data_IF_695990643151
#
_entry.id   IF_695990643151
#
_cell.length_a   1.000
_cell.length_b   1.000
_cell.length_c   1.000
_cell.angle_alpha   90.00
_cell.angle_beta   90.00
_cell.angle_gamma   90.00
#
_symmetry.space_group_name_H-M   'P 1'
#
loop_
_entity.id
_entity.type
_entity.pdbx_description
1 polymer ?
#
# COMPACT_ATOMS: atom_id res chain seq x y z
N UNK A 1 10.93 82.99 -27.76
CA UNK A 1 9.60 83.65 -27.29
C UNK A 1 8.26 82.86 -26.83
N UNK A 2 8.44 82.97 -25.24
CA UNK A 2 6.98 82.39 -25.56
C UNK A 2 5.56 82.81 -25.79
N UNK A 3 4.56 82.21 -26.08
CA UNK A 3 2.94 83.02 -25.85
C UNK A 3 1.75 82.05 -26.19
N UNK A 4 1.62 81.24 -25.43
CA UNK A 4 0.16 80.90 -24.95
C UNK A 4 -1.05 80.36 -25.80
N UNK A 5 -1.31 79.39 -26.19
CA UNK A 5 -2.93 78.26 -25.46
C UNK A 5 -3.83 79.06 -25.74
N UNK A 6 -5.51 78.65 -26.54
CA UNK A 6 -6.51 78.36 -26.37
C UNK A 6 -7.47 78.98 -28.12
N UNK A 7 -8.44 78.26 -28.60
CA UNK A 7 -9.97 77.74 -28.11
C UNK A 7 -10.12 76.58 -29.02
N UNK A 8 -10.60 75.64 -28.42
CA UNK A 8 -11.47 74.93 -29.12
C UNK A 8 -12.30 74.93 -30.63
N UNK A 9 -12.73 73.72 -31.12
CA UNK A 9 -13.61 73.09 -31.63
C UNK A 9 -14.09 71.78 -31.74
N UNK A 10 -14.52 71.14 -31.67
CA UNK A 10 -15.46 69.33 -32.57
C UNK A 10 -14.96 68.54 -33.67
N UNK A 11 -14.28 67.38 -33.04
CA UNK A 11 -15.29 66.46 -33.73
C UNK A 11 -14.88 65.11 -32.82
N UNK A 12 -15.25 64.38 -32.36
CA UNK A 12 -16.08 62.95 -32.09
C UNK A 12 -14.60 61.87 -31.80
N UNK A 13 -14.79 61.35 -30.25
CA UNK A 13 -14.35 59.77 -30.38
C UNK A 13 -15.61 59.18 -30.67
N UNK A 14 -15.41 58.18 -31.70
CA UNK A 14 -16.34 56.55 -32.10
C UNK A 14 -15.11 55.52 -31.62
N UNK A 15 -14.60 54.86 -30.80
CA UNK A 15 -13.94 53.42 -31.13
C UNK A 15 -14.32 52.98 -29.11
N UNK A 16 -15.85 52.55 -29.48
CA UNK A 16 -16.37 51.85 -28.62
C UNK A 16 -15.25 50.63 -27.91
N UNK A 17 -14.62 50.49 -26.98
CA UNK A 17 -14.97 48.96 -26.18
C UNK A 17 -16.51 48.80 -25.39
N UNK A 18 -16.94 47.54 -26.02
CA UNK A 18 -17.90 47.19 -25.28
C UNK A 18 -18.12 46.64 -24.35
N UNK A 19 -18.15 48.01 -23.37
CA UNK A 19 -17.97 47.25 -21.78
C UNK A 19 -19.27 46.24 -21.84
N UNK A 20 -18.80 44.97 -21.52
CA UNK A 20 -19.93 43.67 -21.24
C UNK A 20 -20.25 44.52 -20.05
N UNK A 21 -21.86 44.61 -19.82
CA UNK A 21 -23.07 45.41 -19.36
C UNK A 21 -22.85 44.27 -17.81
N UNK A 22 -23.03 45.12 -16.89
CA UNK A 22 -23.10 44.15 -15.62
C UNK A 22 -23.96 43.17 -15.30
N UNK A 23 -25.06 43.40 -15.82
CA UNK A 23 -26.18 42.75 -16.43
C UNK A 23 -26.11 40.95 -16.84
N UNK A 24 -25.32 41.12 -17.92
CA UNK A 24 -24.54 39.61 -18.62
C UNK A 24 -23.48 38.89 -17.85
N UNK A 25 -22.28 39.60 -16.73
CA UNK A 25 -21.57 38.92 -15.94
C UNK A 25 -22.36 38.78 -14.99
N UNK A 26 -23.70 39.13 -14.60
CA UNK A 26 -24.26 38.12 -13.34
C UNK A 26 -25.04 37.18 -13.61
N UNK A 27 -25.83 37.65 -15.05
CA UNK A 27 -26.41 36.23 -15.40
C UNK A 27 -25.53 34.91 -15.53
N UNK A 28 -23.70 35.30 -16.19
CA UNK A 28 -22.97 34.33 -16.22
C UNK A 28 -22.77 33.86 -14.82
N UNK A 29 -22.07 34.78 -13.83
CA UNK A 29 -22.15 34.03 -12.56
C UNK A 29 -22.80 33.15 -11.79
N UNK A 30 -24.20 33.30 -12.00
CA UNK A 30 -25.41 32.56 -11.67
C UNK A 30 -24.97 31.17 -12.41
N UNK A 31 -25.23 31.41 -13.89
CA UNK A 31 -25.38 30.38 -14.91
C UNK A 31 -24.22 29.28 -14.27
N UNK A 32 -22.90 29.88 -14.14
CA UNK A 32 -21.47 29.20 -13.30
C UNK A 32 -21.57 28.53 -12.06
N UNK A 33 -22.64 29.11 -11.02
CA UNK A 33 -22.62 28.69 -9.61
C UNK A 33 -23.85 27.65 -9.79
N UNK A 34 -24.95 28.15 -11.06
CA UNK A 34 -25.64 26.51 -10.77
C UNK A 34 -25.08 25.34 -11.47
N UNK A 35 -24.29 25.52 -12.43
CA UNK A 35 -23.66 24.41 -13.01
C UNK A 35 -22.39 24.21 -11.86
N UNK A 36 -21.63 24.68 -11.31
CA UNK A 36 -20.64 23.95 -10.42
C UNK A 36 -21.61 23.23 -9.14
N UNK A 37 -22.50 24.08 -8.39
CA UNK A 37 -23.66 23.09 -7.43
C UNK A 37 -24.68 22.06 -8.08
N UNK A 38 -24.34 21.94 -9.21
CA UNK A 38 -25.35 20.82 -9.68
C UNK A 38 -23.67 19.28 -10.32
N UNK A 39 -22.95 20.50 -10.77
CA UNK A 39 -22.01 19.06 -10.68
C UNK A 39 -20.89 18.78 -9.30
N UNK A 40 -21.09 19.60 -8.43
CA UNK A 40 -20.97 18.54 -7.08
C UNK A 40 -21.72 18.39 -6.34
N UNK A 41 -23.14 18.11 -6.39
CA UNK A 41 -24.68 17.53 -6.12
C UNK A 41 -24.45 15.84 -7.10
N UNK A 42 -23.68 16.20 -8.15
CA UNK A 42 -23.48 14.72 -9.00
C UNK A 42 -22.20 13.94 -8.35
N UNK A 43 -21.30 14.57 -8.36
CA UNK A 43 -19.87 14.07 -7.49
C UNK A 43 -20.21 13.67 -6.26
N UNK A 44 -20.86 14.20 -5.59
CA UNK A 44 -21.25 13.61 -3.86
C UNK A 44 -22.10 12.06 -4.38
N UNK A 45 -22.62 12.30 -5.38
CA UNK A 45 -23.93 11.11 -5.36
C UNK A 45 -23.36 9.78 -5.82
N UNK A 46 -22.01 9.99 -6.73
CA UNK A 46 -21.30 8.99 -7.13
C UNK A 46 -20.07 9.20 -6.13
N UNK A 47 -19.56 9.50 -5.38
CA UNK A 47 -19.02 9.78 -4.33
C UNK A 47 -19.31 8.16 -2.94
N UNK A 48 -21.31 8.40 -2.74
CA UNK A 48 -21.73 7.36 -2.38
C UNK A 48 -22.14 6.26 -2.74
N UNK A 49 -22.21 6.25 -3.97
CA UNK A 49 -22.55 4.93 -4.79
C UNK A 49 -21.27 4.28 -4.68
N UNK A 50 -20.03 4.72 -4.69
CA UNK A 50 -18.57 4.30 -4.91
C UNK A 50 -18.47 3.45 -3.72
N UNK A 51 -18.42 4.18 -2.38
CA UNK A 51 -18.43 4.27 -0.74
C UNK A 51 -19.49 2.97 -0.75
N UNK A 52 -20.32 3.15 -0.95
CA UNK A 52 -21.43 1.92 -0.67
C UNK A 52 -20.77 0.82 -1.16
N UNK A 53 -20.69 0.55 -3.12
CA UNK A 53 -20.34 -0.37 -3.59
C UNK A 53 -18.92 -1.04 -3.25
N UNK A 54 -18.39 -0.57 -2.43
CA UNK A 54 -17.02 -0.68 -2.07
C UNK A 54 -16.91 -1.75 -0.99
N UNK A 55 -17.93 -1.13 0.09
CA UNK A 55 -18.44 -1.68 1.35
C UNK A 55 -18.48 -3.11 0.87
N UNK A 56 -19.96 -3.14 0.20
CA UNK A 56 -20.59 -4.32 -0.06
C UNK A 56 -19.59 -5.67 -0.95
N UNK A 57 -18.25 -4.94 -1.55
CA UNK A 57 -17.46 -5.77 -1.95
C UNK A 57 -16.18 -6.36 -1.26
N UNK A 58 -16.55 -5.76 -0.28
CA UNK A 58 -15.62 -5.86 1.28
C UNK A 58 -16.48 -6.89 2.03
N UNK A 59 -17.75 -6.75 2.39
CA UNK A 59 -18.77 -7.48 2.90
C UNK A 59 -18.69 -9.09 2.63
N UNK A 60 -18.67 -9.09 0.82
CA UNK A 60 -19.10 -10.27 0.06
C UNK A 60 -17.62 -11.09 0.31
N UNK A 61 -16.42 -10.69 -0.10
CA UNK A 61 -15.19 -10.43 -0.09
C UNK A 61 -14.48 -11.31 1.30
N UNK A 62 -14.83 -10.76 2.25
CA UNK A 62 -14.91 -11.12 3.72
C UNK A 62 -15.88 -12.69 4.02
N UNK A 63 -17.33 -12.62 3.29
CA UNK A 63 -17.73 -14.12 3.89
C UNK A 63 -17.24 -15.24 3.18
N UNK A 64 -16.74 -14.63 1.75
CA UNK A 64 -16.10 -15.95 1.13
C UNK A 64 -14.95 -16.22 1.44
N UNK A 65 -13.90 -15.30 2.05
CA UNK A 65 -12.79 -16.00 2.45
C UNK A 65 -13.10 -16.65 3.91
N UNK A 66 -14.16 -16.43 4.52
CA UNK A 66 -14.29 -16.95 6.09
C UNK A 66 -15.11 -18.30 5.44
N UNK A 67 -15.90 -18.24 4.49
CA UNK A 67 -16.22 -19.77 3.97
C UNK A 67 -15.71 -20.72 3.40
N UNK A 68 -14.87 -20.22 2.90
CA UNK A 68 -13.12 -20.83 2.35
C UNK A 68 -12.22 -21.42 3.48
N UNK A 69 -11.78 -20.39 4.39
CA UNK A 69 -10.88 -20.97 5.28
C UNK A 69 -11.07 -22.24 5.75
N UNK A 70 -12.31 -22.30 6.21
CA UNK A 70 -12.74 -23.75 6.92
C UNK A 70 -12.54 -25.29 5.48
N UNK A 71 -12.70 -25.27 4.95
CA UNK A 71 -12.49 -26.37 4.18
C UNK A 71 -11.10 -26.41 3.84
N UNK A 72 -10.64 -25.18 3.61
CA UNK A 72 -8.86 -25.35 3.47
C UNK A 72 -8.43 -25.97 4.61
N UNK A 73 -8.89 -25.00 5.83
CA UNK A 73 -8.05 -26.11 7.34
C UNK A 73 -8.17 -27.40 7.49
N UNK A 74 -9.27 -27.88 6.77
CA UNK A 74 -9.44 -29.37 6.84
C UNK A 74 -8.66 -29.87 5.86
N UNK A 75 -8.41 -29.74 4.77
CA UNK A 75 -7.47 -29.67 3.62
C UNK A 75 -6.02 -29.79 4.09
N UNK A 76 -5.49 -28.76 4.89
CA UNK A 76 -4.30 -29.14 5.30
C UNK A 76 -3.98 -29.81 6.11
N UNK A 77 -4.97 -30.35 7.26
CA UNK A 77 -4.79 -30.90 8.63
C UNK A 77 -4.83 -32.38 7.74
N UNK A 78 -5.54 -32.90 7.01
CA UNK A 78 -5.57 -33.83 6.41
C UNK A 78 -4.18 -34.15 5.39
N UNK A 79 -3.79 -33.10 4.76
CA UNK A 79 -2.29 -32.94 3.95
C UNK A 79 -1.20 -33.16 4.81
N UNK A 80 -1.35 -32.63 5.90
CA UNK A 80 0.03 -32.96 7.51
C UNK A 80 -0.42 -34.12 7.47
N UNK A 81 -1.44 -35.17 7.84
CA UNK A 81 -1.62 -36.30 8.41
C UNK A 81 -0.92 -37.32 7.31
N UNK A 82 -1.27 -36.90 6.17
CA UNK A 82 -0.57 -38.22 5.21
C UNK A 82 0.59 -37.79 5.13
N UNK A 83 1.33 -36.78 4.99
CA UNK A 83 2.61 -36.13 4.79
C UNK A 83 3.60 -36.34 6.26
N UNK A 84 2.61 -36.81 7.61
CA UNK A 84 3.67 -37.33 8.43
C UNK A 84 3.77 -39.34 8.46
N UNK A 85 2.83 -39.80 7.81
CA UNK A 85 3.33 -41.43 7.30
C UNK A 85 2.96 -41.70 8.30
N UNK A 86 2.34 -41.60 9.29
CA UNK A 86 2.72 -42.53 10.67
C UNK A 86 2.54 -44.29 10.45
N UNK A 87 1.47 -44.66 9.68
CA UNK A 87 0.93 -46.24 9.29
C UNK A 87 1.94 -46.56 8.79
N UNK A 88 3.18 -46.09 7.92
CA UNK A 88 4.05 -46.35 6.72
C UNK A 88 3.59 -46.71 5.61
N UNK A 89 2.01 -46.95 5.41
CA UNK A 89 1.49 -47.06 4.53
C UNK A 89 1.92 -45.90 2.90
N UNK A 90 2.42 -44.98 2.95
CA UNK A 90 2.66 -44.56 1.59
C UNK A 90 3.89 -44.80 1.33
N UNK A 91 4.24 -44.36 -0.07
CA UNK A 91 5.81 -44.40 -0.87
C UNK A 91 6.55 -42.98 -0.45
N UNK A 92 7.56 -43.15 -0.69
CA UNK A 92 7.89 -41.68 -0.68
C UNK A 92 7.58 -40.84 -1.28
N UNK A 93 7.12 -40.94 -3.04
CA UNK A 93 6.59 -40.09 -3.92
C UNK A 93 5.38 -39.43 -3.35
N UNK A 94 4.42 -39.97 -2.97
CA UNK A 94 3.34 -40.18 -2.04
C UNK A 94 3.45 -39.17 -0.64
N UNK A 95 4.11 -39.15 -0.12
CA UNK A 95 4.18 -38.08 0.88
C UNK A 95 4.93 -37.35 0.45
N UNK A 96 5.64 -36.97 -0.59
CA UNK A 96 6.12 -35.81 -0.93
C UNK A 96 5.13 -35.16 -1.58
N UNK A 97 4.07 -36.17 -2.07
CA UNK A 97 2.63 -34.93 -2.97
C UNK A 97 2.08 -34.86 -1.82
N UNK A 98 2.03 -35.60 -1.10
CA UNK A 98 0.82 -34.86 0.61
C UNK A 98 1.60 -33.40 0.79
N UNK A 99 2.66 -33.51 1.26
CA UNK A 99 4.19 -32.34 1.40
C UNK A 99 3.43 -31.10 0.18
N UNK A 100 3.35 -31.51 -1.33
CA UNK A 100 3.16 -30.30 -2.29
C UNK A 100 1.77 -29.81 -2.03
N UNK A 101 0.62 -30.58 -1.72
CA UNK A 101 -0.69 -30.13 -1.31
C UNK A 101 -0.69 -29.43 -0.24
N UNK A 102 -0.11 -29.71 0.78
CA UNK A 102 -0.13 -29.06 2.09
C UNK A 102 0.64 -27.32 1.98
N UNK A 103 1.98 -27.68 0.71
CA UNK A 103 1.98 -26.34 0.42
C UNK A 103 1.34 -25.18 -0.47
N UNK A 104 0.80 -25.92 -1.37
CA UNK A 104 0.07 -25.13 -2.26
C UNK A 104 -1.82 -24.92 -1.13
N UNK A 105 -1.94 -25.07 -0.46
CA UNK A 105 -3.16 -24.83 0.67
C UNK A 105 -2.53 -23.78 1.32
N UNK A 106 -1.16 -23.58 1.49
CA UNK A 106 -1.12 -22.68 2.56
C UNK A 106 -1.17 -21.34 1.68
N UNK A 107 -0.46 -21.46 0.39
CA UNK A 107 -0.34 -20.68 -0.48
C UNK A 107 -1.23 -19.82 -0.67
N UNK A 108 -2.63 -20.60 -1.24
CA UNK A 108 -3.97 -20.21 -1.27
C UNK A 108 -4.77 -19.38 -0.35
N UNK A 109 -4.23 -19.94 0.83
CA UNK A 109 -4.81 -19.07 2.00
C UNK A 109 -4.02 -17.85 2.05
N UNK A 110 -2.82 -18.09 2.24
CA UNK A 110 -2.08 -16.16 2.04
C UNK A 110 -2.68 -15.37 0.94
N UNK A 111 -2.54 -15.63 -0.04
CA UNK A 111 -3.54 -15.11 -1.17
C UNK A 111 -4.78 -14.78 -0.47
N UNK A 112 -5.78 -15.55 -0.39
CA UNK A 112 -7.23 -15.41 0.35
C UNK A 112 -7.06 -14.39 0.80
N UNK A 113 -6.26 -14.29 2.65
CA UNK A 113 -5.93 -13.02 2.78
C UNK A 113 -5.37 -11.94 2.68
N UNK A 114 -4.63 -11.75 1.54
CA UNK A 114 -4.52 -10.66 0.87
C UNK A 114 -5.13 -10.23 -0.01
N UNK A 115 -6.23 -10.90 -0.59
CA UNK A 115 -6.87 -10.13 -1.40
C UNK A 115 -8.07 -9.53 -0.01
N UNK A 116 -8.26 -10.35 0.82
CA UNK A 116 -9.61 -9.63 1.81
C UNK A 116 -8.99 -8.23 2.27
N UNK A 117 -7.43 -7.90 2.35
CA UNK A 117 -7.04 -6.92 3.09
C UNK A 117 -6.86 -5.85 2.36
N UNK A 118 -6.46 -5.83 0.67
CA UNK A 118 -6.67 -4.94 -0.47
C UNK A 118 -8.00 -4.83 -0.28
N UNK A 119 -9.09 -5.74 -0.54
CA UNK A 119 -10.22 -5.04 -0.34
C UNK A 119 -11.33 -4.17 0.67
N UNK A 120 -10.79 -4.56 1.83
CA UNK A 120 -10.25 -3.45 3.27
C UNK A 120 -9.79 -2.37 2.92
N UNK A 121 -8.36 -1.86 2.27
CA UNK A 121 -7.92 -0.62 2.34
C UNK A 121 -8.94 -0.11 1.05
N UNK A 122 -9.42 -0.75 0.26
CA UNK A 122 -10.03 -0.24 -0.77
C UNK A 122 -11.18 0.35 -0.23
N UNK A 123 -11.94 -0.03 0.50
CA UNK A 123 -12.89 0.50 1.21
C UNK A 123 -13.28 0.90 2.31
N UNK A 124 -12.20 1.92 2.69
CA UNK A 124 -11.65 2.48 3.80
C UNK A 124 -11.95 1.84 5.20
N UNK A 125 -12.47 0.27 5.26
CA UNK A 125 -12.63 -0.19 6.18
C UNK A 125 -11.12 -0.79 7.37
N UNK A 126 -10.13 -0.32 6.82
CA UNK A 126 -9.02 -0.71 7.67
C UNK A 126 -8.83 0.75 8.56
N UNK A 127 -9.09 0.03 9.82
CA UNK A 127 -8.94 0.59 11.05
C UNK A 127 -7.61 0.90 11.36
N UNK A 128 -6.48 1.68 11.35
CA UNK A 128 -5.31 1.74 12.10
C UNK A 128 -5.28 2.23 13.50
N UNK A 129 -4.50 1.16 14.33
CA UNK A 129 -4.60 1.40 15.91
C UNK A 129 -3.10 2.31 16.07
N UNK A 130 -2.61 3.43 15.80
CA UNK A 130 -1.15 3.19 16.06
C UNK A 130 -0.77 3.60 17.53
N UNK A 131 0.39 2.85 17.48
CA UNK A 131 1.14 2.67 18.56
C UNK A 131 2.50 2.61 19.10
N UNK A 132 3.12 2.79 19.60
CA UNK A 132 4.55 3.00 19.64
C UNK A 132 5.36 1.50 19.04
N UNK A 133 6.16 1.50 18.25
CA UNK A 133 6.36 0.54 17.82
C UNK A 133 7.73 0.76 17.55
N UNK A 134 9.00 -0.40 18.27
CA UNK A 134 10.22 -0.68 17.96
C UNK A 134 10.51 -0.98 16.96
N UNK A 135 11.02 -0.46 16.21
CA UNK A 135 11.07 -1.19 14.83
C UNK A 135 12.21 -1.93 14.28
N UNK A 136 13.40 -2.18 15.51
CA UNK A 136 14.53 -3.12 15.47
C UNK A 136 13.87 -4.31 15.92
N UNK A 137 12.96 -4.34 17.30
CA UNK A 137 12.40 -5.69 17.45
C UNK A 137 11.56 -6.17 16.52
N UNK A 138 11.04 -5.47 15.73
CA UNK A 138 9.75 -5.73 14.73
C UNK A 138 10.38 -6.39 14.10
N UNK A 139 11.57 -5.77 13.04
CA UNK A 139 12.46 -6.48 12.08
C UNK A 139 12.78 -7.75 12.38
N UNK A 140 13.64 -7.34 14.00
CA UNK A 140 14.17 -8.98 14.31
C UNK A 140 13.35 -9.96 14.58
N UNK A 141 12.33 -9.81 15.30
CA UNK A 141 11.18 -10.60 15.31
C UNK A 141 10.62 -11.65 13.89
N UNK A 142 10.17 -10.47 13.31
CA UNK A 142 9.59 -10.81 11.67
C UNK A 142 10.93 -12.01 11.24
N UNK A 143 11.96 -11.15 11.07
CA UNK A 143 13.02 -11.69 10.46
C UNK A 143 13.43 -13.86 10.91
N UNK A 144 13.27 -13.34 11.99
CA UNK A 144 13.88 -14.84 12.81
C UNK A 144 12.53 -16.00 12.24
N UNK A 145 11.46 -15.21 12.05
CA UNK A 145 10.31 -15.82 11.90
C UNK A 145 10.51 -17.13 10.53
N UNK A 146 10.86 -16.35 9.71
CA UNK A 146 11.17 -16.37 7.92
C UNK A 146 12.20 -17.30 7.86
N UNK A 147 13.14 -17.34 8.79
CA UNK A 147 14.54 -17.68 8.65
C UNK A 147 14.31 -19.12 8.49
N UNK A 148 13.53 -19.79 8.64
CA UNK A 148 13.82 -21.61 8.55
C UNK A 148 13.33 -21.42 7.25
N UNK A 149 12.08 -20.56 6.61
CA UNK A 149 12.18 -20.51 5.13
C UNK A 149 12.90 -20.16 4.24
N UNK A 150 13.68 -19.07 4.30
CA UNK A 150 15.20 -18.75 4.02
C UNK A 150 15.96 -19.94 3.86
N UNK A 151 16.48 -20.16 4.98
CA UNK A 151 17.08 -22.23 5.24
C UNK A 151 16.78 -23.15 4.22
N UNK A 152 15.28 -23.59 4.21
CA UNK A 152 14.73 -24.78 3.85
C UNK A 152 15.07 -24.43 2.09
N UNK A 153 15.51 -23.39 1.29
CA UNK A 153 16.03 -22.91 0.40
C UNK A 153 17.24 -22.34 0.08
N UNK A 154 18.00 -22.53 0.98
CA UNK A 154 19.11 -22.80 0.99
C UNK A 154 19.78 -21.08 0.81
N UNK A 155 19.23 -20.05 1.63
CA UNK A 155 18.96 -18.51 1.56
C UNK A 155 19.98 -18.15 2.74
N UNK A 156 20.36 -17.05 2.88
CA UNK A 156 20.86 -16.22 3.67
C UNK A 156 20.05 -14.70 4.21
N UNK A 157 19.21 -14.75 5.17
CA UNK A 157 18.44 -13.77 5.98
C UNK A 157 19.62 -13.06 6.76
N UNK A 158 19.92 -11.77 6.50
CA UNK A 158 20.26 -10.56 7.08
C UNK A 158 19.84 -9.60 7.32
N UNK A 159 20.11 -9.25 8.27
CA UNK A 159 19.27 -7.93 8.95
C UNK A 159 20.02 -6.45 9.48
N UNK A 160 20.54 -5.69 8.46
CA UNK A 160 21.45 -4.61 8.82
C UNK A 160 19.81 -3.36 9.61
N UNK A 161 20.66 -2.94 10.29
CA UNK A 161 20.30 -1.63 11.84
C UNK A 161 21.09 -0.47 11.26
N UNK A 162 20.87 0.58 11.28
CA UNK A 162 21.95 1.73 11.64
C UNK A 162 22.57 1.77 12.92
N UNK A 163 23.75 2.49 13.20
CA UNK A 163 24.33 2.61 14.47
C UNK A 163 23.41 3.39 15.59
N UNK A 164 22.41 4.19 15.19
CA UNK A 164 21.84 4.80 15.65
C UNK A 164 20.03 4.84 15.02
N UNK A 165 19.69 3.82 15.57
CA UNK A 165 18.01 3.15 14.99
C UNK A 165 17.33 3.94 15.31
N UNK A 166 16.19 4.68 15.25
CA UNK A 166 14.84 4.94 15.43
C UNK A 166 13.83 4.06 17.04
N UNK A 167 14.43 5.22 17.69
CA UNK A 167 14.12 4.59 18.96
C UNK A 167 12.27 3.84 19.55
N UNK A 168 11.52 4.45 18.56
CA UNK A 168 10.39 3.96 18.11
C UNK A 168 9.75 4.79 17.26
N UNK A 169 8.40 4.88 16.53
CA UNK A 169 7.92 4.83 15.88
C UNK A 169 6.50 5.29 16.37
N UNK A 170 5.23 5.92 15.63
CA UNK A 170 4.04 5.85 15.81
C UNK A 170 3.10 4.89 15.05
N UNK A 171 3.04 3.81 14.88
CA UNK A 171 2.43 2.84 13.77
C UNK A 171 1.41 1.95 14.00
N UNK A 172 0.47 1.58 13.34
CA UNK A 172 0.21 -0.29 13.90
C UNK A 172 1.34 -1.23 13.19
N UNK A 173 1.49 -1.64 14.72
CA UNK A 173 2.86 -3.03 14.05
C UNK A 173 1.92 -3.95 13.52
N UNK A 174 0.80 -4.34 13.82
CA UNK A 174 0.19 -5.63 12.64
C UNK A 174 0.30 -5.45 11.17
N UNK A 175 -0.19 -4.11 10.62
CA UNK A 175 -0.09 -3.37 9.35
C UNK A 175 1.55 -3.71 9.65
N UNK A 176 2.68 -3.11 9.95
CA UNK A 176 3.95 -2.63 9.58
C UNK A 176 4.73 -4.24 9.54
N UNK A 177 4.00 -5.79 10.47
CA UNK A 177 4.51 -6.86 10.17
C UNK A 177 4.06 -7.49 9.16
N UNK A 178 3.16 -7.17 9.25
CA UNK A 178 2.63 -7.91 7.77
C UNK A 178 3.19 -7.20 6.55
N UNK A 179 3.40 -5.47 6.09
CA UNK A 179 4.12 -5.60 5.18
C UNK A 179 5.44 -6.07 5.43
N UNK A 180 6.41 -5.88 6.19
CA UNK A 180 7.58 -6.91 6.47
C UNK A 180 7.31 -8.47 6.06
N UNK A 181 6.42 -8.85 6.11
CA UNK A 181 6.12 -10.02 6.18
C UNK A 181 6.27 -10.32 4.79
N UNK A 182 5.47 -10.20 3.97
CA UNK A 182 4.65 -9.73 2.39
C UNK A 182 6.06 -9.36 1.70
N UNK A 183 6.84 -8.34 2.08
CA UNK A 183 8.01 -8.14 1.61
C UNK A 183 8.88 -9.45 1.29
N UNK A 184 9.59 -9.55 2.48
CA UNK A 184 10.19 -10.57 2.65
C UNK A 184 10.01 -11.80 1.98
N UNK A 185 8.84 -12.40 2.15
CA UNK A 185 8.55 -13.55 1.62
C UNK A 185 8.13 -13.30 -0.22
N UNK A 186 8.13 -12.09 -0.24
CA UNK A 186 7.93 -12.49 -1.97
C UNK A 186 9.76 -12.10 -2.42
N UNK A 187 10.60 -11.61 -1.53
CA UNK A 187 12.09 -11.72 -1.42
C UNK A 187 12.22 -13.26 -1.62
N UNK A 188 11.81 -13.56 -0.64
CA UNK A 188 12.38 -15.36 -0.21
C UNK A 188 11.66 -16.20 -1.72
N UNK A 189 10.86 -15.94 -2.25
CA UNK A 189 9.89 -16.94 -3.17
C UNK A 189 10.56 -16.20 -4.74
N UNK A 190 11.29 -15.65 -4.83
CA UNK A 190 11.28 -15.01 -5.78
C UNK A 190 13.11 -14.83 -6.38
N UNK A 191 14.02 -15.39 -5.14
CA UNK A 191 15.15 -15.77 -5.04
C UNK A 191 15.61 -17.32 -5.37
N UNK A 192 16.05 -17.61 -6.94
CA UNK A 192 15.78 -19.05 -7.33
C UNK A 192 17.63 -19.90 -7.02
N UNK A 193 18.35 -19.27 -6.26
CA UNK A 193 19.64 -19.73 -6.09
C UNK A 193 20.24 -19.85 -4.68
N UNK A 194 20.71 -21.74 -4.41
CA UNK A 194 21.11 -21.70 -2.79
C UNK A 194 21.85 -21.31 -2.55
N UNK A 195 22.30 -19.91 -2.97
CA UNK A 195 23.62 -19.23 -2.28
C UNK A 195 23.65 -17.69 -2.37
N UNK A 196 22.21 -17.13 -2.94
CA UNK A 196 22.05 -15.80 -2.59
C UNK A 196 21.01 -15.01 -1.44
N UNK A 197 22.06 -13.79 -1.06
CA UNK A 197 21.72 -13.27 -0.01
C UNK A 197 19.86 -12.58 -0.08
N UNK A 198 19.34 -12.42 0.55
CA UNK A 198 18.49 -11.36 1.00
C UNK A 198 18.88 -10.80 1.72
N UNK A 199 18.81 -9.73 1.47
CA UNK A 199 19.58 -8.28 2.79
C UNK A 199 18.25 -7.60 3.11
N UNK A 200 17.50 -7.35 4.60
CA UNK A 200 16.82 -6.43 5.16
C UNK A 200 17.29 -5.53 5.41
N UNK A 201 17.33 -4.07 5.02
CA UNK A 201 18.12 -3.09 5.60
C UNK A 201 17.04 -2.13 6.16
N UNK A 202 17.68 -1.27 7.37
CA UNK A 202 16.83 -0.48 8.25
C UNK A 202 17.54 1.27 7.95
N UNK A 203 16.92 1.90 7.21
CA UNK A 203 17.84 3.07 6.87
C UNK A 203 16.71 4.43 7.40
N UNK A 204 17.36 5.26 7.90
CA UNK A 204 16.98 6.75 8.46
C UNK A 204 17.50 7.94 7.27
N UNK A 205 16.32 8.35 6.85
CA UNK A 205 16.74 9.43 6.09
C UNK A 205 15.98 11.09 6.69
N UNK A 206 16.95 12.07 6.80
CA UNK A 206 16.49 12.92 7.11
C UNK A 206 15.95 14.07 5.87
N UNK A 207 14.95 14.38 5.76
CA UNK A 207 13.95 15.00 4.13
C UNK A 207 13.93 16.65 4.77
N UNK A 208 14.87 17.58 4.44
CA UNK A 208 15.08 18.88 4.70
C UNK A 208 15.37 18.96 6.32
N UNK A 209 14.97 20.45 6.34
CA UNK A 209 15.21 20.68 7.85
C UNK A 209 14.68 20.05 9.16
N UNK A 210 13.60 19.34 8.78
CA UNK A 210 12.38 19.54 9.79
C UNK A 210 11.81 17.56 9.54
N UNK A 211 12.00 17.04 8.82
CA UNK A 211 11.19 15.68 8.31
C UNK A 211 12.45 14.41 8.09
N UNK A 212 11.87 13.85 9.69
CA UNK A 212 12.92 12.06 9.57
C UNK A 212 11.53 11.36 8.67
N UNK A 213 12.09 10.65 7.83
CA UNK A 213 12.31 9.78 6.97
C UNK A 213 12.39 7.96 7.60
N UNK A 214 11.80 7.11 7.93
CA UNK A 214 12.35 5.74 8.29
C UNK A 214 12.21 5.09 6.83
N UNK A 215 12.97 4.52 6.46
CA UNK A 215 13.04 3.53 4.98
C UNK A 215 13.19 1.88 5.87
N UNK A 216 12.23 1.59 5.12
CA UNK A 216 12.45 0.01 5.33
C UNK A 216 12.94 -0.96 3.97
N UNK A 217 13.89 -1.50 3.77
CA UNK A 217 13.91 -1.63 2.16
C UNK A 217 14.79 -3.54 2.48
N UNK A 218 13.58 -3.84 1.41
CA UNK A 218 14.19 -5.41 1.24
C UNK A 218 14.66 -5.29 0.13
N UNK A 219 16.42 -5.89 0.21
CA UNK A 219 17.29 -6.18 -1.40
C UNK A 219 16.50 -7.57 -2.21
N UNK A 220 16.43 -7.82 -2.84
CA UNK A 220 16.66 -9.33 -3.27
C UNK A 220 17.64 -9.32 -4.71
N UNK A 221 18.35 -10.23 -4.73
CA UNK A 221 19.01 -10.71 -6.27
C UNK A 221 18.51 -12.02 -6.91
N UNK A 222 16.92 -11.22 -7.18
CA UNK A 222 15.77 -12.20 -8.40
C UNK A 222 16.86 -12.17 -10.00
N UNK A 223 16.37 -13.51 -10.04
CA UNK A 223 17.00 -13.51 -11.98
C UNK A 223 15.69 -12.99 -13.01
N UNK A 224 15.30 -12.00 -13.78
CA UNK A 224 15.29 -11.81 -15.28
C UNK A 224 16.40 -12.45 -15.65
N UNK A 225 16.19 -12.72 -17.75
CA UNK A 225 16.98 -13.04 -18.49
C UNK A 225 18.07 -11.91 -18.09
N UNK A 226 18.28 -11.01 -17.71
CA UNK A 226 19.29 -10.05 -17.13
C UNK A 226 19.90 -9.87 -15.87
N UNK A 227 20.90 -10.26 -15.26
CA UNK A 227 21.31 -10.17 -13.69
C UNK A 227 20.76 -8.57 -13.03
N UNK A 228 19.86 -8.77 -12.63
CA UNK A 228 19.80 -6.71 -11.77
C UNK A 228 19.07 -7.12 -10.80
N UNK A 229 19.90 -6.67 -9.59
CA UNK A 229 19.55 -6.32 -7.89
C UNK A 229 18.48 -5.69 -8.16
N UNK A 230 17.32 -6.23 -7.69
CA UNK A 230 15.91 -6.00 -7.26
C UNK A 230 15.97 -5.06 -5.49
N UNK A 231 15.38 -3.88 -5.64
CA UNK A 231 15.52 -3.31 -4.44
C UNK A 231 13.94 -2.49 -4.29
N UNK A 232 13.44 -3.45 -3.35
CA UNK A 232 12.12 -3.18 -3.00
C UNK A 232 12.07 -2.24 -1.72
N UNK A 233 11.60 -1.08 -1.58
CA UNK A 233 11.61 -0.19 -0.48
C UNK A 233 10.08 0.49 0.16
N UNK A 234 10.03 0.52 1.21
CA UNK A 234 8.94 0.95 1.91
C UNK A 234 9.64 2.32 2.86
N UNK A 235 8.74 2.90 2.15
CA UNK A 235 9.03 4.60 2.77
C UNK A 235 7.59 4.74 3.69
N UNK A 236 8.32 5.29 5.25
CA UNK A 236 7.34 5.65 6.46
C UNK A 236 8.02 6.36 6.63
N UNK A 237 7.03 8.19 6.54
CA UNK A 237 7.53 9.09 7.00
C UNK A 237 6.59 9.76 7.98
N UNK A 238 7.58 10.37 9.05
CA UNK A 238 7.18 10.83 10.43
C UNK A 238 5.59 11.60 10.43
N UNK A 239 5.23 12.10 9.37
CA UNK A 239 3.91 12.58 8.96
C UNK A 239 2.88 12.32 8.29
N UNK A 240 2.88 10.91 8.01
CA UNK A 240 2.07 9.99 7.08
C UNK A 240 0.72 9.17 7.96
N UNK A 241 0.76 9.60 9.56
CA UNK A 241 0.06 9.74 11.02
C UNK A 241 -0.58 10.71 11.25
N UNK A 242 -0.73 12.04 10.28
CA UNK A 242 -1.93 12.34 10.54
C UNK A 242 -3.39 12.10 10.06
N UNK A 243 -4.55 11.80 11.62
CA UNK A 243 -5.70 11.60 11.26
C UNK A 243 -6.21 12.29 10.06
N UNK A 244 -6.93 11.45 9.19
CA UNK A 244 -7.83 11.93 7.79
C UNK A 244 -8.90 12.24 9.24
N UNK A 245 -8.76 12.80 10.05
CA UNK A 245 -10.31 13.59 11.00
C UNK A 245 -9.98 14.73 10.43
N UNK A 246 -11.08 15.67 9.78
CA UNK A 246 -11.48 16.73 9.13
C UNK A 246 -10.70 17.72 9.15
N UNK A 247 -10.45 18.91 8.59
CA UNK A 247 -10.68 20.04 8.66
C UNK A 247 -11.87 20.47 7.90
#
# INVERSE_FOLDING_TARGET
>A
MITQAKTARSRSPAGGGEIEKPEHLAAEIDRLRRSCASLRGRNDQLQRKLCFANESKARFLGSVAHELRTPLGSLLILADLLAENRAGRLSAEEVEHARNIRRAGIDVREILDQVLELTRVEAGLLELRPEPVDLQALLTETSKELRPLAESKGLELQVETPERPPETILADRKCLEQIVRALLGNALRSTVRRQSAGALRLARETVGTARRRITIEVEDEAYTATLESRQRSLRISRNVLRPLIGN
#
